data_IF_745904776733
#
_entry.id   IF_745904776733
#
_cell.length_a   1.000
_cell.length_b   1.000
_cell.length_c   1.000
_cell.angle_alpha   90.00
_cell.angle_beta   90.00
_cell.angle_gamma   90.00
#
_symmetry.space_group_name_H-M   'P 1'
#
loop_
_entity.id
_entity.type
_entity.pdbx_description
1 polymer ?
#
# COMPACT_ATOMS: atom_id res chain seq x y z
N UNK A 1 -42.42 -16.50 -46.85
CA UNK A 1 -42.99 -17.11 -46.28
C UNK A 1 -43.56 -15.91 -44.98
N UNK A 2 -44.45 -15.13 -45.51
CA UNK A 2 -45.82 -14.26 -44.52
C UNK A 2 -47.04 -15.74 -44.64
N UNK A 3 -48.12 -15.51 -44.00
CA UNK A 3 -48.84 -14.11 -43.66
C UNK A 3 -49.39 -14.28 -41.90
N UNK A 4 -49.49 -13.03 -41.32
CA UNK A 4 -50.78 -12.06 -40.97
C UNK A 4 -51.35 -12.79 -40.20
N UNK A 5 -51.67 -11.90 -38.79
CA UNK A 5 -52.78 -10.74 -38.47
C UNK A 5 -54.02 -11.20 -38.48
N UNK A 6 -54.89 -11.15 -37.35
CA UNK A 6 -56.19 -11.18 -37.08
C UNK A 6 -56.70 -10.91 -35.76
N UNK A 7 -57.44 -9.11 -35.39
CA UNK A 7 -58.21 -8.39 -34.67
C UNK A 7 -59.39 -9.38 -34.47
N UNK A 8 -59.91 -9.07 -33.03
CA UNK A 8 -61.59 -8.80 -32.52
C UNK A 8 -61.71 -8.57 -31.45
N UNK A 9 -61.78 -7.72 -30.79
CA UNK A 9 -63.22 -7.20 -30.47
C UNK A 9 -64.26 -8.08 -29.71
N UNK A 10 -65.11 -7.56 -28.54
CA UNK A 10 -65.12 -5.90 -28.05
C UNK A 10 -66.59 -6.68 -26.68
N UNK A 11 -66.41 -5.57 -25.68
CA UNK A 11 -67.78 -6.16 -24.57
C UNK A 11 -67.72 -5.41 -23.47
N UNK A 12 -67.84 -3.94 -22.86
CA UNK A 12 -68.74 -3.86 -22.07
C UNK A 12 -69.98 -4.61 -21.92
N UNK A 13 -70.86 -4.10 -21.12
CA UNK A 13 -70.96 -3.22 -19.86
C UNK A 13 -71.37 -3.31 -18.59
N UNK A 14 -71.37 -2.38 -17.81
CA UNK A 14 -72.49 -1.94 -16.62
C UNK A 14 -72.75 -3.05 -15.74
N UNK A 15 -72.62 -2.65 -14.47
CA UNK A 15 -73.99 -2.10 -13.64
C UNK A 15 -73.49 -2.66 -11.81
N UNK A 16 -73.91 -1.54 -10.84
CA UNK A 16 -74.47 -1.63 -9.64
C UNK A 16 -73.96 -2.37 -8.78
N UNK A 17 -73.92 -1.29 -7.27
CA UNK A 17 -73.18 -1.51 -5.87
C UNK A 17 -74.21 -2.06 -5.00
N UNK A 18 -73.34 -2.21 -3.99
CA UNK A 18 -74.44 -2.41 -2.98
C UNK A 18 -73.38 -3.40 -1.47
N UNK A 19 -73.59 -2.29 -0.68
CA UNK A 19 -73.26 -2.49 1.10
C UNK A 19 -71.93 -3.47 1.91
N UNK A 20 -71.44 -2.43 2.15
CA UNK A 20 -71.54 -3.05 4.23
C UNK A 20 -70.76 -4.71 4.87
N UNK A 21 -69.23 -4.34 5.03
CA UNK A 21 -68.77 -5.23 5.30
C UNK A 21 -67.35 -4.92 6.80
N UNK A 22 -67.57 -4.18 7.94
CA UNK A 22 -66.30 -3.82 8.71
C UNK A 22 -65.75 -5.43 8.89
N UNK A 23 -64.27 -5.27 8.85
CA UNK A 23 -63.73 -5.56 9.94
C UNK A 23 -61.75 -5.51 9.31
N UNK A 24 -61.21 -5.45 10.59
CA UNK A 24 -60.03 -4.69 10.76
C UNK A 24 -59.08 -5.38 9.90
N UNK A 25 -58.49 -4.86 8.75
CA UNK A 25 -56.89 -5.46 8.19
C UNK A 25 -55.91 -4.43 8.95
N UNK A 26 -54.95 -4.54 9.99
CA UNK A 26 -54.02 -3.84 10.03
C UNK A 26 -53.08 -4.23 9.23
N UNK A 27 -52.10 -2.85 8.85
CA UNK A 27 -51.66 -2.79 7.37
C UNK A 27 -50.44 -3.40 8.37
N UNK A 28 -48.99 -4.11 7.86
CA UNK A 28 -47.92 -4.33 8.25
C UNK A 28 -47.02 -3.16 8.23
N UNK A 29 -47.36 -2.37 8.33
CA UNK A 29 -46.18 -0.93 8.40
C UNK A 29 -44.73 -1.82 9.23
N UNK A 30 -43.92 -1.46 8.23
CA UNK A 30 -42.24 -1.76 9.12
C UNK A 30 -41.89 -2.55 9.26
N UNK A 31 -41.54 -3.28 8.65
CA UNK A 31 -39.84 -4.04 9.32
C UNK A 31 -38.95 -4.22 7.89
N UNK A 32 -38.41 -2.92 8.00
CA UNK A 32 -37.27 -3.05 7.05
C UNK A 32 -36.24 -3.22 8.56
N UNK A 33 -36.00 -4.10 9.16
CA UNK A 33 -34.71 -4.53 9.94
C UNK A 33 -33.43 -3.70 9.24
N UNK A 34 -33.07 -2.96 9.37
CA UNK A 34 -32.00 -2.35 8.34
C UNK A 34 -30.97 -2.51 9.47
N UNK A 35 -30.61 -3.63 9.32
CA UNK A 35 -29.14 -4.74 9.68
C UNK A 35 -27.76 -3.33 10.14
N UNK A 36 -28.17 -2.58 11.08
CA UNK A 36 -26.87 -1.50 10.96
C UNK A 36 -25.95 -1.99 11.66
N UNK A 37 -24.85 -2.37 11.17
CA UNK A 37 -24.05 -2.71 11.20
C UNK A 37 -23.14 -1.91 12.52
N UNK A 38 -22.94 -2.06 13.38
CA UNK A 38 -22.50 -1.31 14.73
C UNK A 38 -21.70 -0.66 14.50
N UNK A 39 -21.41 1.01 14.34
CA UNK A 39 -20.00 1.82 14.00
C UNK A 39 -19.12 1.49 14.12
N UNK A 40 -18.98 0.57 15.37
CA UNK A 40 -17.15 -0.12 15.94
C UNK A 40 -17.55 -1.34 14.86
N UNK A 41 -18.02 -1.74 14.27
CA UNK A 41 -17.40 -3.25 13.43
C UNK A 41 -17.20 -2.59 12.52
N UNK A 42 -17.52 -1.52 11.73
CA UNK A 42 -17.48 -0.69 10.24
C UNK A 42 -15.86 -0.10 10.37
N UNK A 43 -15.31 0.77 11.58
CA UNK A 43 -14.44 1.16 12.06
C UNK A 43 -13.15 -0.02 12.33
N UNK A 44 -13.22 -1.50 12.92
CA UNK A 44 -12.81 -2.42 13.06
C UNK A 44 -12.41 -3.33 11.63
N UNK A 45 -13.26 -3.66 10.76
CA UNK A 45 -13.05 -3.68 9.47
C UNK A 45 -11.85 -2.93 8.92
N UNK A 46 -12.58 -1.73 8.87
CA UNK A 46 -11.45 -0.62 8.25
C UNK A 46 -10.19 -1.00 8.49
N UNK A 47 -9.94 -0.78 9.81
CA UNK A 47 -8.57 -1.20 10.45
C UNK A 47 -7.78 -2.43 10.29
N UNK A 48 -8.74 -3.17 10.08
CA UNK A 48 -8.47 -5.15 9.52
C UNK A 48 -7.58 -4.50 8.07
N UNK A 49 -8.39 -4.17 7.37
CA UNK A 49 -8.06 -3.77 5.91
C UNK A 49 -6.53 -2.93 5.46
N UNK A 50 -6.83 -1.99 6.62
CA UNK A 50 -5.12 -0.65 6.39
C UNK A 50 -4.08 -2.12 7.08
N UNK A 51 -3.90 -2.73 8.40
CA UNK A 51 -3.59 -3.69 8.43
C UNK A 51 -3.05 -4.38 7.00
N UNK A 52 -3.88 -5.09 6.45
CA UNK A 52 -3.38 -5.96 5.18
C UNK A 52 -3.16 -5.13 4.02
N UNK A 53 -3.31 -3.75 3.89
CA UNK A 53 -2.17 -2.78 2.69
C UNK A 53 -1.33 -2.94 3.31
N UNK A 54 -0.78 -2.47 4.74
CA UNK A 54 0.44 -2.04 4.77
C UNK A 54 1.02 -3.11 5.44
N UNK A 55 0.82 -4.30 5.35
CA UNK A 55 1.57 -5.57 5.31
C UNK A 55 1.87 -5.57 4.29
N UNK A 56 1.08 -5.88 3.30
CA UNK A 56 1.37 -6.20 1.99
C UNK A 56 2.52 -5.00 1.26
N UNK A 57 2.51 -3.82 1.79
CA UNK A 57 3.51 -2.43 0.90
C UNK A 57 4.78 -3.12 2.00
N UNK A 58 5.03 -2.75 3.12
CA UNK A 58 6.13 -3.60 3.76
C UNK A 58 6.63 -4.58 2.88
N UNK A 59 5.82 -5.89 3.04
CA UNK A 59 6.62 -7.20 2.54
C UNK A 59 6.94 -7.17 1.17
N UNK A 60 6.11 -5.93 0.31
CA UNK A 60 6.53 -6.07 -1.38
C UNK A 60 8.38 -4.53 -1.14
N UNK A 61 8.07 -3.73 -0.50
CA UNK A 61 9.53 -3.46 -0.07
C UNK A 61 10.47 -4.11 0.31
N UNK A 62 10.44 -5.55 1.31
CA UNK A 62 11.53 -6.09 2.07
C UNK A 62 11.51 -7.34 0.60
N UNK A 63 10.77 -7.25 0.07
CA UNK A 63 10.69 -8.77 -1.14
C UNK A 63 11.72 -8.42 -2.45
N UNK A 64 11.61 -7.09 -2.74
CA UNK A 64 12.23 -5.91 -3.99
C UNK A 64 13.48 -5.94 -3.27
N UNK A 65 14.06 -5.54 -2.18
CA UNK A 65 15.15 -5.08 -1.82
C UNK A 65 16.18 -6.00 -1.03
N UNK A 66 15.75 -6.42 0.00
CA UNK A 66 16.02 -7.37 1.28
C UNK A 66 16.23 -8.63 0.82
N UNK A 67 15.36 -9.49 0.18
CA UNK A 67 15.09 -11.14 -0.15
C UNK A 67 15.96 -10.82 -1.50
N UNK A 68 15.36 -10.09 -2.88
CA UNK A 68 16.42 -10.16 -3.75
C UNK A 68 17.85 -10.26 -3.62
N UNK A 69 18.28 -9.21 -2.79
CA UNK A 69 19.45 -8.87 -2.40
C UNK A 69 19.92 -8.85 -3.63
N UNK A 70 19.33 -7.63 -4.77
CA UNK A 70 19.93 -7.26 -5.47
C UNK A 70 20.90 -6.05 -5.46
N UNK A 71 22.36 -5.79 -5.47
CA UNK A 71 23.33 -5.01 -5.27
C UNK A 71 23.31 -3.79 -6.47
N UNK A 72 22.18 -3.10 -6.30
CA UNK A 72 21.91 -2.04 -6.83
C UNK A 72 21.55 -1.11 -5.94
N UNK A 73 21.90 1.00 -6.64
CA UNK A 73 21.71 1.78 -5.49
C UNK A 73 20.24 2.03 -5.61
N UNK A 74 19.32 2.16 -4.62
CA UNK A 74 17.85 2.16 -4.34
C UNK A 74 17.97 4.25 -4.71
N UNK A 75 17.28 4.58 -5.67
CA UNK A 75 17.44 5.35 -6.87
C UNK A 75 15.35 6.06 -6.47
N UNK A 76 14.90 6.76 -4.94
CA UNK A 76 13.89 7.20 -4.48
C UNK A 76 13.98 8.44 -4.14
N UNK A 77 12.55 9.74 -4.36
CA UNK A 77 12.87 10.91 -3.92
C UNK A 77 13.22 11.06 -2.48
N UNK A 78 12.93 10.00 -1.63
CA UNK A 78 13.23 9.80 -0.68
C UNK A 78 14.68 9.96 -0.01
N UNK A 79 15.60 9.35 -1.04
CA UNK A 79 16.60 9.48 -0.84
C UNK A 79 17.66 10.81 -1.43
N UNK A 80 17.35 11.18 -2.66
CA UNK A 80 17.49 12.35 -3.10
C UNK A 80 17.52 13.86 -2.73
N UNK A 81 17.01 14.02 -1.76
CA UNK A 81 16.68 14.83 -0.17
C UNK A 81 18.44 15.08 0.34
N UNK A 82 18.08 13.85 1.02
CA UNK A 82 19.46 13.42 2.02
C UNK A 82 20.66 13.43 1.26
N UNK A 83 21.08 13.37 0.25
CA UNK A 83 22.28 13.23 -0.45
C UNK A 83 23.25 11.94 -0.52
N UNK A 84 23.77 11.26 -1.16
CA UNK A 84 24.17 10.18 -1.77
C UNK A 84 25.22 9.64 -0.67
N UNK A 85 25.69 10.37 0.51
CA UNK A 85 27.02 9.95 1.44
C UNK A 85 26.48 8.67 1.92
N UNK A 86 27.21 8.01 3.02
CA UNK A 86 27.37 6.86 3.55
C UNK A 86 26.73 7.45 4.71
N UNK A 87 27.41 8.37 5.48
CA UNK A 87 27.21 9.24 6.75
C UNK A 87 25.87 9.48 6.98
N UNK A 88 25.81 10.43 5.69
CA UNK A 88 23.82 10.95 6.33
C UNK A 88 23.01 9.73 6.26
N UNK A 89 23.45 8.82 5.36
CA UNK A 89 22.40 7.59 5.17
C UNK A 89 22.48 7.03 6.59
N UNK A 90 23.93 6.45 6.99
CA UNK A 90 23.46 6.24 8.69
C UNK A 90 23.11 7.02 9.77
N UNK A 91 23.00 8.27 9.75
CA UNK A 91 21.69 9.70 10.50
C UNK A 91 20.47 9.34 10.04
N UNK A 92 20.18 9.15 8.91
CA UNK A 92 18.43 8.82 8.19
C UNK A 92 17.97 7.57 8.97
N UNK A 93 18.91 6.71 9.19
CA UNK A 93 18.70 5.48 9.16
C UNK A 93 18.48 5.32 10.85
N UNK A 94 19.34 5.97 11.90
CA UNK A 94 19.44 6.02 12.94
C UNK A 94 18.54 6.88 13.66
N UNK A 95 17.42 7.95 12.99
CA UNK A 95 16.79 8.90 12.95
C UNK A 95 15.28 8.13 12.65
N UNK A 96 15.14 7.25 11.65
CA UNK A 96 13.63 6.67 11.78
C UNK A 96 13.63 5.12 12.44
N UNK A 97 14.74 4.52 12.67
CA UNK A 97 14.96 3.72 13.72
C UNK A 97 14.15 4.15 14.92
N UNK A 98 14.59 5.44 15.72
CA UNK A 98 13.97 6.17 16.72
C UNK A 98 12.65 6.63 16.72
N UNK A 99 12.30 7.05 15.44
CA UNK A 99 10.81 7.54 15.13
C UNK A 99 10.32 6.09 15.06
N UNK A 100 10.57 5.13 15.01
CA UNK A 100 9.59 3.51 14.90
C UNK A 100 9.56 3.06 15.78
N UNK A 101 10.96 3.64 16.94
CA UNK A 101 10.56 2.69 18.62
C UNK A 101 9.04 3.75 19.32
N UNK A 102 9.01 4.87 18.95
CA UNK A 102 8.28 5.68 19.00
C UNK A 102 7.13 5.43 18.91
N UNK A 103 6.69 5.07 17.50
CA UNK A 103 5.75 4.70 17.02
C UNK A 103 4.79 3.06 17.66
N UNK A 104 5.74 2.46 17.55
CA UNK A 104 5.82 0.96 17.78
C UNK A 104 4.73 1.14 19.44
N UNK A 105 5.84 1.90 20.73
CA UNK A 105 5.25 2.03 21.87
C UNK A 105 4.28 2.73 21.93
N UNK A 106 3.48 3.89 21.19
CA UNK A 106 2.66 4.68 21.03
C UNK A 106 1.40 3.55 20.95
N UNK A 107 1.27 2.69 19.10
CA UNK A 107 0.75 1.51 18.60
C UNK A 107 0.83 0.73 20.26
N UNK A 108 1.39 0.30 21.12
CA UNK A 108 1.27 -0.82 21.78
C UNK A 108 0.52 0.25 23.21
N UNK A 109 0.80 1.35 23.40
CA UNK A 109 -0.39 2.20 24.15
C UNK A 109 -1.74 2.42 23.82
N UNK A 110 -2.05 2.57 22.57
CA UNK A 110 -3.62 2.62 21.92
C UNK A 110 -4.24 1.09 21.74
N UNK A 111 -3.29 0.25 21.51
CA UNK A 111 -3.88 -1.09 21.39
C UNK A 111 -4.33 -1.92 23.18
N UNK A 112 -4.03 -0.92 23.77
CA UNK A 112 -4.47 -1.20 25.21
C UNK A 112 -5.71 -0.41 25.80
N UNK A 113 -6.29 0.53 25.13
CA UNK A 113 -7.31 1.60 25.19
C UNK A 113 -8.49 0.87 25.31
N UNK A 114 -9.40 0.76 26.08
CA UNK A 114 -10.38 0.07 25.75
C UNK A 114 -11.67 1.02 25.63
N UNK A 115 -13.23 1.01 24.96
CA UNK A 115 -13.23 0.06 23.95
C UNK A 115 -12.49 0.34 22.95
N UNK A 116 -11.60 -0.67 21.95
CA UNK A 116 -10.96 -0.78 20.80
C UNK A 116 -11.71 0.29 19.64
N UNK A 117 -12.94 -0.27 19.55
CA UNK A 117 -13.54 0.69 18.56
C UNK A 117 -13.57 2.18 18.55
N UNK A 118 -13.19 2.56 19.70
CA UNK A 118 -13.33 4.13 19.99
C UNK A 118 -11.77 4.59 19.65
N UNK A 119 -10.37 3.43 19.47
CA UNK A 119 -9.53 3.94 19.03
C UNK A 119 -9.07 3.33 17.83
N UNK A 120 -10.06 3.18 17.14
CA UNK A 120 -9.49 2.36 15.82
C UNK A 120 -9.09 3.10 14.75
N UNK A 121 -9.81 4.21 14.73
CA UNK A 121 -8.74 5.08 13.79
C UNK A 121 -7.43 5.81 14.37
N UNK A 122 -7.30 6.07 15.66
CA UNK A 122 -6.00 6.94 15.85
C UNK A 122 -4.69 5.29 15.51
N UNK A 123 -5.34 4.06 15.95
CA UNK A 123 -4.55 3.18 15.49
C UNK A 123 -4.24 2.76 13.71
N UNK A 124 -5.46 2.94 12.90
CA UNK A 124 -4.94 3.09 12.10
C UNK A 124 -3.74 3.91 11.12
N UNK A 125 -3.95 5.54 11.69
CA UNK A 125 -2.90 6.29 11.89
C UNK A 125 -1.78 5.92 12.04
N UNK A 126 -1.23 5.84 12.82
CA UNK A 126 -0.42 4.92 13.70
C UNK A 126 0.46 3.51 12.64
N UNK A 127 -0.63 2.93 12.37
CA UNK A 127 0.10 1.66 11.48
C UNK A 127 0.24 2.23 10.09
N UNK A 128 -0.81 2.91 9.59
CA UNK A 128 0.33 4.37 8.68
C UNK A 128 1.72 4.35 8.52
N UNK A 129 1.53 5.12 9.47
CA UNK A 129 2.87 6.03 10.02
C UNK A 129 4.22 5.22 10.38
N UNK A 130 3.40 3.82 11.05
CA UNK A 130 4.70 2.56 11.00
C UNK A 130 5.13 2.43 9.32
N UNK A 131 4.30 1.69 8.66
CA UNK A 131 4.08 1.30 7.03
C UNK A 131 4.99 2.21 6.47
N UNK A 132 5.01 3.86 6.33
CA UNK A 132 5.91 4.53 5.80
C UNK A 132 6.92 4.89 6.16
N UNK A 133 7.46 4.94 7.49
CA UNK A 133 8.50 4.90 8.06
C UNK A 133 9.26 3.69 7.87
N UNK A 134 8.99 2.54 8.44
CA UNK A 134 9.71 0.93 7.92
C UNK A 134 10.03 0.77 6.39
N UNK A 135 9.46 1.67 5.06
CA UNK A 135 9.54 1.41 4.27
C UNK A 135 10.61 2.42 3.54
N UNK A 136 10.69 3.45 4.32
CA UNK A 136 11.51 4.65 4.34
C UNK A 136 13.22 3.98 4.93
N UNK A 137 12.84 3.03 6.18
CA UNK A 137 13.90 2.89 6.64
C UNK A 137 15.12 1.75 6.11
N UNK A 138 13.39 1.10 5.52
CA UNK A 138 14.26 -0.16 4.27
C UNK A 138 14.83 0.51 3.32
N UNK A 139 14.65 1.30 2.55
CA UNK A 139 15.56 1.80 1.07
C UNK A 139 16.18 2.78 1.56
N UNK A 140 16.54 3.38 2.66
CA UNK A 140 18.05 3.99 3.09
C UNK A 140 19.06 2.22 3.47
N UNK A 141 18.20 1.29 4.09
CA UNK A 141 19.52 0.61 4.86
C UNK A 141 19.96 -0.69 3.33
N UNK A 142 18.67 -0.30 2.21
CA UNK A 142 19.80 -0.97 1.21
C UNK A 142 20.48 0.11 0.25
N UNK A 143 19.86 1.02 0.27
CA UNK A 143 21.18 1.57 -0.23
C UNK A 143 22.61 2.19 0.72
N UNK A 144 21.99 2.44 1.67
CA UNK A 144 23.55 2.69 2.66
C UNK A 144 24.27 1.58 2.41
N UNK A 145 23.85 0.09 2.34
CA UNK A 145 24.51 -1.09 2.19
C UNK A 145 24.99 -1.80 0.91
N UNK A 146 24.51 -0.59 -0.13
CA UNK A 146 25.06 -0.83 -1.16
C UNK A 146 26.26 0.22 -1.27
N UNK A 147 26.42 1.31 -1.08
CA UNK A 147 27.34 2.22 -0.67
C UNK A 147 28.57 1.38 -0.17
N UNK A 148 28.16 1.17 1.16
CA UNK A 148 28.96 0.47 1.99
C UNK A 148 29.68 -0.85 1.22
N UNK A 149 29.24 -1.91 0.06
CA UNK A 149 29.75 -2.94 -0.51
C UNK A 149 30.32 -2.06 -1.20
N UNK A 150 29.97 -1.02 -2.14
CA UNK A 150 31.13 -0.78 -3.51
C UNK A 150 32.47 0.21 -2.81
N UNK A 151 32.14 0.37 -1.97
CA UNK A 151 33.81 1.02 -1.48
C UNK A 151 34.70 -0.53 -1.08
N UNK A 152 34.07 -1.55 -0.94
CA UNK A 152 35.04 -2.50 -0.63
C UNK A 152 35.91 -3.03 -1.72
N UNK A 153 36.80 -3.23 -1.78
CA UNK A 153 38.04 -4.19 -2.47
C UNK A 153 37.55 -4.90 -3.40
N UNK A 154 37.75 -5.34 -4.94
CA UNK A 154 37.51 -5.77 -5.63
C UNK A 154 36.14 -5.67 -6.29
N UNK A 155 35.02 -4.86 -5.65
CA UNK A 155 33.72 -4.24 -5.70
C UNK A 155 33.82 -3.38 -7.47
N UNK A 156 32.78 -3.04 -7.80
CA UNK A 156 32.74 -1.93 -8.87
C UNK A 156 31.21 -1.79 -8.75
N UNK A 157 30.84 -0.45 -9.50
CA UNK A 157 29.57 -0.08 -9.18
C UNK A 157 28.46 -0.82 -10.23
N UNK A 158 27.43 -0.77 -10.29
CA UNK A 158 26.07 -0.97 -11.33
C UNK A 158 26.52 0.43 -12.45
N UNK A 159 26.07 -0.26 -13.67
CA UNK A 159 25.90 0.15 -14.47
C UNK A 159 24.00 0.24 -15.02
N UNK A 160 23.43 1.31 -14.89
CA UNK A 160 22.31 1.56 -15.40
C UNK A 160 22.18 1.17 -16.19
N UNK A 161 20.71 0.61 -16.39
CA UNK A 161 19.66 0.56 -17.51
C UNK A 161 18.69 1.35 -17.94
N UNK A 162 17.71 1.47 -19.08
CA UNK A 162 16.80 2.38 -19.45
C UNK A 162 15.92 2.63 -17.70
N UNK A 163 15.48 0.99 -17.23
CA UNK A 163 14.48 0.82 -15.95
C UNK A 163 15.36 0.62 -15.02
N UNK A 164 14.84 1.31 -14.17
CA UNK A 164 14.84 0.96 -12.70
C UNK A 164 13.93 -0.03 -11.97
N UNK A 165 14.36 -1.22 -11.72
CA UNK A 165 13.41 -2.01 -11.34
C UNK A 165 13.06 -2.02 -10.44
N UNK A 166 13.84 -1.42 -8.95
CA UNK A 166 13.26 -0.98 -7.68
C UNK A 166 12.11 0.26 -8.02
N UNK A 167 12.61 1.61 -8.39
CA UNK A 167 11.51 2.52 -8.65
C UNK A 167 10.32 2.05 -9.30
N UNK A 168 10.27 1.01 -10.31
CA UNK A 168 9.37 0.95 -11.56
C UNK A 168 7.91 0.13 -10.74
N UNK A 169 8.55 -0.90 -9.78
CA UNK A 169 8.06 -2.02 -8.88
C UNK A 169 7.18 -1.27 -7.65
N UNK A 170 8.37 -0.21 -7.04
CA UNK A 170 7.62 0.49 -5.92
C UNK A 170 6.76 1.81 -6.16
N UNK A 171 6.44 2.24 -7.31
CA UNK A 171 6.12 3.21 -8.34
C UNK A 171 4.51 2.40 -8.25
N UNK A 172 4.72 1.07 -9.10
CA UNK A 172 3.13 0.41 -9.39
C UNK A 172 2.82 0.13 -7.92
N UNK A 173 3.45 -0.09 -7.26
CA UNK A 173 2.75 -0.87 -5.69
C UNK A 173 2.33 0.24 -4.59
N UNK A 174 2.98 1.43 -4.89
CA UNK A 174 2.25 3.08 -4.67
C UNK A 174 0.84 3.27 -5.02
N UNK A 175 0.53 3.02 -6.75
CA UNK A 175 -0.77 2.87 -7.43
C UNK A 175 -1.84 1.92 -6.46
N UNK A 176 -1.31 0.75 -6.32
CA UNK A 176 -2.00 -0.54 -5.91
C UNK A 176 -2.53 0.26 -4.77
N UNK A 177 -1.54 0.43 -3.51
CA UNK A 177 -1.71 0.54 -2.49
C UNK A 177 -2.67 2.01 -2.18
N UNK A 178 -2.67 3.05 -2.76
CA UNK A 178 -3.23 4.03 -2.83
C UNK A 178 -4.73 4.28 -3.35
N UNK A 179 -4.70 3.51 -4.15
CA UNK A 179 -6.07 3.61 -5.02
C UNK A 179 -6.92 1.86 -3.86
N UNK A 180 -5.87 1.35 -3.19
CA UNK A 180 -6.44 -0.18 -2.25
C UNK A 180 -7.31 0.85 -1.15
N UNK A 181 -6.71 2.21 -0.25
CA UNK A 181 -7.71 2.44 0.65
C UNK A 181 -9.01 2.85 0.31
N UNK A 182 -9.11 3.56 -1.18
CA UNK A 182 -10.82 3.18 -1.06
C UNK A 182 -11.51 2.06 -0.94
N UNK A 183 -11.09 1.33 -0.82
CA UNK A 183 -12.06 -0.03 -0.19
C UNK A 183 -12.02 -0.03 1.29
N UNK A 184 -10.62 0.81 1.84
CA UNK A 184 -10.88 1.05 3.08
C UNK A 184 -12.13 1.64 3.65
N UNK A 185 -11.90 2.82 3.05
CA UNK A 185 -13.24 3.74 3.35
C UNK A 185 -14.38 3.42 3.08
N UNK A 186 -15.36 3.90 4.11
CA UNK A 186 -16.81 4.13 3.56
C UNK A 186 -16.69 5.66 2.94
N UNK A 187 -17.92 5.45 1.76
CA UNK A 187 -18.86 7.20 1.37
C UNK A 187 -18.77 8.32 2.60
N UNK A 188 -18.96 7.73 3.61
CA UNK A 188 -19.22 8.66 4.76
C UNK A 188 -18.34 8.98 5.37
N UNK A 189 -16.93 8.38 5.29
CA UNK A 189 -16.28 8.42 6.41
C UNK A 189 -14.95 8.98 5.51
N UNK A 190 -15.03 9.06 4.13
CA UNK A 190 -13.78 9.74 3.37
C UNK A 190 -14.12 11.01 3.34
N UNK A 191 -13.14 11.36 3.35
CA UNK A 191 -13.17 13.44 3.01
C UNK A 191 -12.48 13.88 2.35
N UNK A 192 -12.76 14.80 1.54
CA UNK A 192 -12.44 15.90 0.16
C UNK A 192 -10.64 15.81 0.22
N UNK A 193 -10.30 15.85 1.51
CA UNK A 193 -8.50 15.86 2.14
C UNK A 193 -7.60 14.53 1.36
N UNK A 194 -8.69 13.12 2.19
CA UNK A 194 -8.31 12.20 1.58
C UNK A 194 -8.03 11.94 0.08
N UNK A 195 -9.13 12.41 -0.40
CA UNK A 195 -9.51 12.01 -2.06
C UNK A 195 -8.63 12.59 -2.51
N UNK A 196 -8.29 14.08 -2.18
CA UNK A 196 -7.08 14.54 -3.09
C UNK A 196 -5.79 14.14 -2.66
N UNK A 197 -5.30 13.99 -1.50
CA UNK A 197 -4.18 13.30 -1.06
C UNK A 197 -3.77 11.86 -1.91
N UNK A 198 -4.94 11.16 -1.89
CA UNK A 198 -4.98 9.77 -3.36
C UNK A 198 -4.96 10.39 -4.51
N UNK A 199 -5.44 10.99 -5.05
CA UNK A 199 -5.20 12.28 -6.77
C UNK A 199 -4.04 12.50 -6.38
N UNK A 200 -3.15 12.93 -5.52
CA UNK A 200 -1.46 13.81 -5.58
C UNK A 200 -0.55 12.54 -5.92
N UNK A 201 -0.95 11.22 -4.82
CA UNK A 201 0.00 10.16 -4.39
C UNK A 201 0.21 9.49 -6.02
N UNK A 202 -1.22 8.87 -5.96
CA UNK A 202 -1.10 8.56 -7.64
C UNK A 202 -0.63 8.89 -8.92
N UNK A 203 -1.01 10.19 -8.73
CA UNK A 203 -0.12 11.09 -10.48
C UNK A 203 1.07 10.86 -10.10
N UNK A 204 1.94 11.19 -8.53
CA UNK A 204 3.41 11.74 -8.88
C UNK A 204 3.57 10.03 -8.89
N UNK A 205 3.33 9.28 -8.24
CA UNK A 205 3.56 7.36 -8.62
C UNK A 205 3.79 7.29 -10.13
N UNK A 206 2.47 7.23 -10.95
CA UNK A 206 2.48 7.38 -12.73
C UNK A 206 3.75 7.88 -13.40
N UNK A 207 3.59 9.49 -13.06
CA UNK A 207 4.72 10.22 -13.66
C UNK A 207 6.19 9.55 -13.68
N UNK A 208 6.66 8.82 -12.44
CA UNK A 208 7.42 7.82 -12.03
C UNK A 208 7.24 6.86 -13.31
N UNK A 209 6.27 6.54 -13.75
CA UNK A 209 5.96 5.35 -14.15
C UNK A 209 6.13 5.58 -15.89
N UNK A 210 5.51 7.04 -15.88
CA UNK A 210 5.61 7.47 -17.23
C UNK A 210 7.05 7.99 -17.38
N UNK A 211 7.29 8.29 -16.98
CA UNK A 211 9.14 9.05 -17.20
C UNK A 211 9.98 7.80 -17.30
N UNK A 212 9.82 6.50 -16.65
CA UNK A 212 10.23 4.92 -16.94
C UNK A 212 9.84 4.34 -18.53
N UNK A 213 8.78 4.54 -18.55
CA UNK A 213 8.85 4.39 -20.36
C UNK A 213 9.29 5.28 -21.47
N UNK A 214 9.22 6.81 -21.13
CA UNK A 214 9.62 7.49 -22.00
C UNK A 214 11.08 7.26 -22.51
N UNK A 215 11.91 7.02 -21.14
CA UNK A 215 13.48 6.65 -20.95
C UNK A 215 13.41 5.75 -21.91
N UNK A 216 12.91 4.34 -20.83
CA UNK A 216 12.97 3.07 -21.81
C UNK A 216 12.66 3.27 -23.22
N UNK A 217 11.73 3.89 -23.83
CA UNK A 217 10.97 4.02 -25.12
C UNK A 217 12.60 4.72 -25.89
N UNK A 218 13.11 5.76 -25.58
CA UNK A 218 14.26 6.47 -26.10
C UNK A 218 15.30 5.64 -26.49
N UNK A 219 16.14 4.33 -25.17
CA UNK A 219 16.76 3.88 -25.46
C UNK A 219 16.98 2.73 -25.98
N UNK A 220 15.41 2.06 -26.27
CA UNK A 220 15.44 0.52 -26.51
C UNK A 220 15.84 0.36 -28.19
N UNK A 221 16.74 -0.62 -28.19
CA UNK A 221 17.04 -1.04 -29.26
C UNK A 221 15.98 -1.54 -30.48
N UNK A 222 15.48 -2.28 -29.92
CA UNK A 222 14.32 -2.77 -30.70
C UNK A 222 12.82 -2.12 -30.82
N UNK A 223 12.16 -2.03 -32.17
CA UNK A 223 11.68 -1.40 -32.85
C UNK A 223 10.08 -1.55 -31.77
N UNK A 224 9.93 -3.10 -31.88
CA UNK A 224 8.16 -3.75 -31.14
C UNK A 224 8.64 -3.14 -29.51
N UNK A 225 9.81 -3.16 -28.99
CA UNK A 225 10.06 -2.70 -27.21
C UNK A 225 9.42 -1.22 -27.07
N UNK A 226 10.40 -0.38 -28.10
CA UNK A 226 10.37 1.00 -28.15
C UNK A 226 8.58 1.06 -28.28
N UNK A 227 7.93 0.38 -29.15
CA UNK A 227 6.11 0.93 -29.34
C UNK A 227 5.55 0.25 -28.00
N UNK A 228 6.12 -0.96 -27.56
CA UNK A 228 5.08 -1.19 -26.69
C UNK A 228 5.39 -0.15 -25.08
N UNK A 229 6.55 0.03 -24.80
CA UNK A 229 6.92 1.32 -23.83
C UNK A 229 5.87 2.42 -24.61
N UNK A 230 5.77 2.64 -25.34
CA UNK A 230 4.60 4.45 -26.15
C UNK A 230 3.03 3.95 -25.77
N UNK A 231 3.10 2.21 -25.57
CA UNK A 231 1.78 2.29 -25.69
C UNK A 231 1.28 2.17 -24.28
N UNK A 232 2.55 1.21 -23.47
CA UNK A 232 1.77 1.08 -22.00
C UNK A 232 2.03 2.97 -21.36
N UNK A 233 2.44 4.30 -21.97
CA UNK A 233 2.93 5.38 -21.19
C UNK A 233 1.10 5.96 -21.59
N UNK A 234 0.77 5.79 -22.86
CA UNK A 234 -0.63 5.85 -23.41
C UNK A 234 -1.77 5.45 -22.05
N UNK A 235 -1.68 3.97 -22.69
CA UNK A 235 -2.25 3.10 -21.21
C UNK A 235 -2.44 3.73 -20.01
N UNK A 236 -1.05 4.13 -19.29
CA UNK A 236 -1.16 4.47 -18.14
C UNK A 236 -1.37 6.28 -17.70
N UNK A 237 -0.93 6.97 -18.70
CA UNK A 237 -1.87 8.20 -18.48
C UNK A 237 -3.29 8.94 -18.78
N UNK A 238 -4.06 7.49 -19.88
CA UNK A 238 -5.47 7.55 -20.23
C UNK A 238 -5.98 7.14 -18.74
N UNK A 239 -5.56 5.89 -18.11
CA UNK A 239 -6.05 5.26 -16.87
C UNK A 239 -6.04 6.45 -15.88
N UNK A 240 -5.12 6.88 -15.60
CA UNK A 240 -5.06 7.93 -14.66
C UNK A 240 -5.92 8.99 -14.32
N UNK A 241 -5.94 9.84 -15.49
CA UNK A 241 -6.47 10.59 -16.03
C UNK A 241 -8.20 9.89 -16.01
N UNK A 242 -8.65 8.89 -16.13
CA UNK A 242 -10.15 8.65 -15.70
C UNK A 242 -10.20 8.61 -14.18
N UNK A 243 -9.16 7.75 -13.93
CA UNK A 243 -8.81 7.67 -12.66
C UNK A 243 -9.56 9.34 -11.78
N UNK A 244 -8.87 9.99 -11.84
CA UNK A 244 -9.13 11.56 -11.44
C UNK A 244 -10.04 12.14 -11.66
N UNK A 245 -10.04 12.03 -12.84
CA UNK A 245 -12.05 12.52 -13.26
C UNK A 245 -13.30 12.31 -12.50
N UNK A 246 -12.51 10.48 -12.02
CA UNK A 246 -13.86 9.95 -11.17
C UNK A 246 -13.59 10.19 -9.79
N UNK A 247 -12.86 11.13 -9.48
CA UNK A 247 -13.14 11.18 -8.16
C UNK A 247 -12.50 12.79 -7.92
N UNK A 248 -12.72 13.76 -9.23
CA UNK A 248 -13.26 14.97 -9.03
C UNK A 248 -14.91 14.85 -9.25
N UNK A 249 -15.49 14.28 -10.30
CA UNK A 249 -16.42 13.64 -10.05
C UNK A 249 -17.45 13.55 -8.50
N UNK A 250 -16.62 12.24 -8.16
CA UNK A 250 -16.77 12.23 -6.55
C UNK A 250 -17.40 13.62 -5.86
N UNK A 251 -16.38 14.11 -6.26
CA UNK A 251 -16.25 15.36 -4.71
C UNK A 251 -17.19 16.13 -5.32
N UNK A 252 -17.47 16.50 -6.52
CA UNK A 252 -18.78 17.07 -6.92
C UNK A 252 -20.18 16.49 -6.73
N UNK A 253 -20.49 15.09 -6.53
CA UNK A 253 -21.34 14.36 -6.23
C UNK A 253 -21.60 13.22 -5.85
N UNK A 254 -21.21 13.22 -4.37
CA UNK A 254 -20.66 11.98 -3.48
C UNK A 254 -22.30 11.09 -3.77
N UNK A 255 -22.42 10.22 -4.90
CA UNK A 255 -22.60 8.76 -4.66
C UNK A 255 -22.18 7.32 -4.37
N UNK A 256 -22.75 6.42 -3.80
CA UNK A 256 -22.13 5.28 -3.64
C UNK A 256 -21.99 5.01 -5.45
N UNK A 257 -22.45 4.99 -6.90
CA UNK A 257 -22.04 4.69 -7.78
C UNK A 257 -20.68 5.39 -8.31
N UNK A 258 -20.66 6.77 -7.99
CA UNK A 258 -19.74 7.43 -8.08
C UNK A 258 -18.09 6.98 -7.20
N UNK A 259 -19.04 7.11 -5.96
CA UNK A 259 -17.63 6.10 -5.15
C UNK A 259 -17.37 4.67 -5.72
N UNK A 260 -18.12 4.18 -6.17
CA UNK A 260 -17.62 2.40 -7.24
C UNK A 260 -17.10 2.59 -8.45
N UNK A 261 -17.44 3.66 -9.30
CA UNK A 261 -17.03 3.89 -10.27
C UNK A 261 -15.44 4.37 -9.68
N UNK A 262 -15.01 5.35 -8.46
CA UNK A 262 -13.44 5.68 -8.50
C UNK A 262 -12.81 4.19 -7.99
N UNK A 263 -13.37 3.23 -7.55
CA UNK A 263 -12.58 1.56 -7.14
C UNK A 263 -12.54 1.11 -8.31
N UNK A 264 -13.60 0.82 -9.69
CA UNK A 264 -13.40 0.46 -10.95
C UNK A 264 -12.30 1.04 -11.37
N UNK A 265 -11.89 2.81 -11.54
CA UNK A 265 -10.96 2.72 -12.23
C UNK A 265 -9.98 3.17 -11.43
N UNK A 266 -9.69 2.43 -10.42
CA UNK A 266 -8.51 2.48 -9.92
C UNK A 266 -7.43 1.12 -9.77
N UNK A 267 -8.53 0.29 -10.20
CA UNK A 267 -8.06 -1.53 -10.16
C UNK A 267 -7.94 -0.92 -11.69
N UNK A 268 -8.43 -0.77 -12.85
CA UNK A 268 -7.96 -0.52 -13.65
C UNK A 268 -6.43 0.00 -14.19
N UNK A 269 -6.37 1.23 -13.43
CA UNK A 269 -5.10 1.52 -13.20
C UNK A 269 -4.13 0.87 -12.42
N UNK A 270 -4.54 0.31 -11.52
CA UNK A 270 -3.50 -0.67 -10.72
C UNK A 270 -2.83 -1.95 -11.97
N UNK A 271 -4.15 -2.44 -12.77
CA UNK A 271 -3.73 -3.32 -13.72
C UNK A 271 -2.75 -2.86 -14.25
N UNK A 272 -3.04 -1.58 -14.96
CA UNK A 272 -1.92 -1.00 -16.01
C UNK A 272 -0.48 -0.69 -15.66
N UNK A 273 -0.40 -0.39 -14.70
CA UNK A 273 0.96 -0.03 -14.04
C UNK A 273 1.68 -1.69 -13.63
N UNK A 274 0.53 -2.80 -12.83
CA UNK A 274 1.41 -3.76 -12.91
C UNK A 274 2.30 -4.68 -13.91
N UNK A 275 1.13 -4.08 -15.16
CA UNK A 275 1.59 -5.03 -16.49
C UNK A 275 2.72 -4.61 -17.24
N UNK A 276 3.21 -2.62 -17.06
CA UNK A 276 4.53 -2.36 -17.44
C UNK A 276 5.48 -2.85 -16.40
N UNK A 277 5.63 -3.00 -15.29
CA UNK A 277 6.17 -3.40 -14.16
C UNK A 277 6.66 -4.86 -14.60
N UNK A 278 5.54 -5.55 -14.86
CA UNK A 278 5.92 -6.63 -15.45
C UNK A 278 6.87 -6.79 -17.02
N UNK A 279 6.49 -6.24 -17.79
CA UNK A 279 6.89 -6.07 -19.42
C UNK A 279 8.50 -5.42 -18.88
N UNK A 280 8.28 -4.29 -19.02
CA UNK A 280 9.70 -3.82 -18.45
C UNK A 280 10.87 -4.69 -17.63
N UNK A 281 10.42 -5.56 -16.91
CA UNK A 281 11.55 -6.00 -15.72
C UNK A 281 11.56 -7.75 -16.10
N UNK A 282 10.96 -8.18 -17.39
CA UNK A 282 11.00 -9.44 -17.97
C UNK A 282 12.64 -9.44 -19.10
N UNK A 283 13.26 -8.51 -19.28
CA UNK A 283 14.15 -8.22 -19.84
C UNK A 283 15.21 -7.69 -19.46
N UNK A 284 16.55 -8.47 -18.97
CA UNK A 284 17.61 -7.71 -18.04
C UNK A 284 18.21 -6.81 -18.45
N UNK A 285 18.53 -6.92 -19.99
CA UNK A 285 18.83 -5.89 -20.86
C UNK A 285 18.92 -4.71 -20.51
N UNK A 286 17.24 -4.21 -20.22
CA UNK A 286 16.16 -2.44 -20.14
C UNK A 286 16.79 -2.64 -19.06
N UNK A 287 16.87 -3.45 -17.55
CA UNK A 287 17.77 -3.51 -16.24
C UNK A 287 19.63 -2.34 -15.96
N UNK A 288 20.20 -3.22 -17.40
CA UNK A 288 21.52 -2.69 -17.00
C UNK A 288 22.11 -3.97 -16.49
N UNK A 289 23.43 -3.46 -15.67
CA UNK A 289 24.30 -4.68 -14.72
C UNK A 289 24.38 -4.24 -13.42
N UNK A 290 24.07 -5.16 -12.48
CA UNK A 290 24.08 -4.85 -10.79
C UNK A 290 25.46 -4.63 -10.75
N UNK A 291 25.86 -4.04 -9.21
CA UNK A 291 27.19 -3.58 -8.77
C UNK A 291 27.49 -5.36 -8.86
N UNK A 292 29.19 -5.12 -9.15
CA UNK A 292 29.91 -6.56 -9.29
C UNK A 292 30.65 -6.14 -7.74
N UNK A 293 30.43 -7.44 -6.51
CA UNK A 293 31.15 -7.45 -5.80
C UNK A 293 31.81 -8.18 -4.94
N UNK A 294 32.80 -7.45 -4.47
CA UNK A 294 34.03 -8.59 -3.96
C UNK A 294 33.25 -9.31 -2.55
N UNK A 295 34.04 -10.28 -2.24
CA UNK A 295 33.56 -11.27 -1.06
C UNK A 295 33.30 -10.21 0.19
N UNK A 296 34.33 -9.83 0.43
CA UNK A 296 33.91 -8.44 1.56
C UNK A 296 32.64 -7.26 1.59
N UNK A 297 32.49 -6.89 -0.21
CA UNK A 297 31.13 -5.94 -0.19
C UNK A 297 29.88 -6.85 -0.12
N UNK A 298 29.77 -8.22 -0.69
CA UNK A 298 28.92 -9.19 -0.41
C UNK A 298 28.41 -9.86 1.03
N UNK A 299 29.55 -9.87 1.39
CA UNK A 299 29.27 -10.08 3.02
C UNK A 299 28.59 -8.75 4.16
N UNK A 300 29.36 -7.28 3.58
CA UNK A 300 28.45 -5.91 3.99
C UNK A 300 27.51 -5.58 3.66
N UNK A 301 26.59 -6.00 2.38
CA UNK A 301 25.86 -5.60 2.02
C UNK A 301 25.00 -6.89 2.69
N UNK A 302 24.99 -7.87 2.70
CA UNK A 302 24.12 -9.02 3.53
C UNK A 302 23.85 -8.63 5.21
N UNK A 303 24.92 -8.33 5.52
CA UNK A 303 25.08 -7.98 7.27
C UNK A 303 23.79 -6.85 7.40
N UNK A 304 23.97 -5.70 6.63
CA UNK A 304 22.93 -4.90 6.64
C UNK A 304 21.88 -4.93 6.21
N UNK A 305 21.67 -5.43 4.80
CA UNK A 305 20.20 -5.75 4.66
C UNK A 305 19.46 -7.13 5.66
N UNK A 306 20.28 -8.28 6.05
CA UNK A 306 19.79 -9.43 7.37
C UNK A 306 19.65 -8.41 8.59
N UNK A 307 20.75 -7.41 8.82
CA UNK A 307 19.89 -6.05 10.14
C UNK A 307 18.76 -5.50 10.13
N UNK A 308 18.61 -4.92 8.54
CA UNK A 308 17.50 -4.32 8.47
C UNK A 308 15.75 -5.38 8.34
N UNK A 309 16.31 -6.53 8.17
CA UNK A 309 14.94 -7.72 8.31
C UNK A 309 14.71 -7.96 9.33
N UNK A 310 15.80 -7.70 10.38
CA UNK A 310 15.64 -8.31 11.94
C UNK A 310 14.80 -6.76 12.78
N UNK A 311 14.42 -5.74 11.79
CA UNK A 311 13.57 -4.64 12.29
C UNK A 311 11.99 -4.89 11.34
N UNK A 312 12.73 -5.21 10.24
CA UNK A 312 11.02 -5.22 8.68
C UNK A 312 10.15 -5.87 9.63
N UNK A 313 10.58 -7.48 9.45
CA UNK A 313 10.04 -8.65 10.12
C UNK A 313 8.94 -8.32 11.18
N UNK A 314 9.27 -8.07 12.51
CA UNK A 314 8.53 -7.66 13.55
C UNK A 314 7.48 -6.67 13.01
N UNK A 315 7.62 -5.53 12.63
CA UNK A 315 6.54 -4.95 11.88
C UNK A 315 5.56 -5.27 11.23
N UNK A 316 5.97 -6.38 10.20
CA UNK A 316 5.14 -6.84 9.68
C UNK A 316 4.09 -7.67 10.22
N UNK A 317 5.19 -8.43 11.68
CA UNK A 317 3.74 -9.33 12.13
C UNK A 317 3.16 -8.46 13.26
N UNK A 318 3.43 -6.97 13.34
CA UNK A 318 2.31 -6.36 14.33
C UNK A 318 1.20 -5.58 13.42
N UNK A 319 1.19 -5.90 12.20
CA UNK A 319 -0.05 -5.40 11.20
C UNK A 319 -1.12 -7.01 11.10
N UNK A 320 -0.10 -8.17 11.32
CA UNK A 320 -0.89 -9.24 11.50
C UNK A 320 -1.53 -9.47 13.06
N UNK A 321 -1.09 -8.45 13.86
CA UNK A 321 -1.54 -8.77 15.17
C UNK A 321 -2.65 -7.57 15.56
N UNK A 322 -2.69 -6.52 15.54
CA UNK A 322 -3.31 -5.49 15.33
C UNK A 322 -4.45 -5.93 14.65
N UNK A 323 -4.54 -6.19 12.92
CA UNK A 323 -5.41 -7.12 12.51
C UNK A 323 -6.55 -7.91 13.25
N UNK A 324 -5.64 -8.90 13.56
CA UNK A 324 -6.16 -10.24 14.80
C UNK A 324 -6.98 -9.41 15.67
N UNK A 325 -6.78 -8.46 16.49
CA UNK A 325 -7.63 -7.15 17.60
C UNK A 325 -9.08 -6.93 16.77
N UNK A 326 -8.82 -6.40 15.63
CA UNK A 326 -9.44 -5.18 14.90
C UNK A 326 -10.87 -5.88 15.01
N UNK A 327 -11.09 -7.82 14.19
CA UNK A 327 -11.27 -8.90 13.62
C UNK A 327 -12.18 -9.31 15.24
N UNK A 328 -11.36 -9.78 16.46
CA UNK A 328 -12.05 -10.18 17.04
C UNK A 328 -13.29 -8.77 18.17
N UNK A 329 -12.75 -7.61 18.27
CA UNK A 329 -13.81 -6.09 18.33
C UNK A 329 -14.67 -6.58 17.59
N UNK A 330 -14.53 -6.50 16.43
CA UNK A 330 -15.75 -6.07 15.39
C UNK A 330 -17.28 -7.65 15.58
N UNK A 331 -16.14 -8.53 16.20
CA UNK A 331 -17.63 -10.05 16.72
C UNK A 331 -18.17 -9.55 17.76
N UNK A 332 -17.49 -9.39 18.76
CA UNK A 332 -18.01 -10.06 20.22
C UNK A 332 -19.64 -8.61 20.34
N UNK A 333 -20.08 -9.17 19.78
CA UNK A 333 -21.71 -9.09 20.52
C UNK A 333 -22.01 -9.60 21.94
N UNK A 334 -21.75 -9.29 22.93
CA UNK A 334 -21.98 -9.81 24.21
C UNK A 334 -21.34 -11.25 24.45
N UNK A 335 -20.21 -11.20 25.24
CA UNK A 335 -19.57 -12.53 26.45
C UNK A 335 -18.44 -11.88 26.89
N UNK A 336 -18.47 -11.12 28.18
CA UNK A 336 -16.67 -11.70 28.55
C UNK A 336 -15.58 -10.56 27.79
N UNK A 337 -15.05 -9.34 28.85
CA UNK A 337 -14.40 -8.67 27.83
C UNK A 337 -13.03 -9.53 28.69
N UNK A 338 -12.51 -10.83 27.98
CA UNK A 338 -11.07 -11.08 28.67
C UNK A 338 -10.26 -10.30 27.72
N UNK A 339 -9.74 -9.46 28.42
CA UNK A 339 -8.63 -8.48 28.15
C UNK A 339 -7.54 -9.69 27.07
N UNK A 340 -7.39 -9.15 25.96
CA UNK A 340 -6.07 -9.69 25.21
C UNK A 340 -5.16 -9.22 25.41
N UNK A 341 -4.73 -9.65 26.77
CA UNK A 341 -3.06 -9.28 27.21
C UNK A 341 -2.37 -10.05 26.34
N UNK A 342 -2.42 -11.06 25.69
CA UNK A 342 -1.40 -12.06 24.65
C UNK A 342 -1.04 -10.97 23.26
N UNK A 343 -2.32 -10.31 22.56
CA UNK A 343 -1.90 -10.01 21.64
C UNK A 343 -1.34 -8.46 22.06
N UNK A 344 -1.61 -7.53 23.15
CA UNK A 344 -0.73 -6.46 23.40
C UNK A 344 0.95 -7.22 23.93
N UNK A 345 0.73 -8.34 24.45
CA UNK A 345 2.19 -8.45 24.76
C UNK A 345 3.07 -9.00 23.15
N UNK A 346 2.23 -9.48 22.46
CA UNK A 346 2.82 -9.72 21.44
C UNK A 346 3.30 -8.25 20.28
N UNK A 347 2.53 -7.70 20.68
CA UNK A 347 3.54 -5.63 20.33
C UNK A 347 3.82 -5.52 20.83
N UNK A 348 4.29 -5.79 22.32
CA UNK A 348 5.69 -5.20 23.23
C UNK A 348 6.37 -6.56 22.51
N UNK A 349 6.54 -7.82 22.25
CA UNK A 349 7.66 -8.52 22.19
C UNK A 349 8.24 -7.61 20.41
N UNK A 350 6.79 -7.51 19.76
CA UNK A 350 7.65 -7.08 18.19
C UNK A 350 8.76 -6.04 18.59
N UNK A 351 8.33 -4.63 19.35
CA UNK A 351 8.98 -3.77 19.94
C UNK A 351 10.22 -3.82 20.94
N UNK A 352 10.41 -4.72 21.46
CA UNK A 352 11.69 -5.06 22.01
C UNK A 352 12.23 -5.78 21.20
N UNK A 353 11.95 -6.42 20.17
CA UNK A 353 12.66 -7.45 18.69
C UNK A 353 13.09 -6.22 18.05
N UNK A 354 12.32 -5.01 17.03
CA UNK A 354 12.79 -3.90 16.78
C UNK A 354 13.61 -3.04 17.56
N UNK A 355 13.60 -3.03 18.20
CA UNK A 355 14.79 -2.24 19.16
C UNK A 355 15.97 -2.81 19.18
N UNK A 356 16.33 -4.32 19.43
CA UNK A 356 17.48 -5.25 19.58
C UNK A 356 17.71 -5.25 18.00
N UNK A 357 17.36 -5.16 17.03
CA UNK A 357 17.57 -5.27 15.83
C UNK A 357 18.13 -3.87 15.61
N UNK A 358 17.12 -2.75 15.57
CA UNK A 358 18.01 -1.53 15.46
C UNK A 358 19.24 -0.78 15.67
N UNK A 359 19.54 -1.99 17.24
CA UNK A 359 21.20 -1.39 17.81
C UNK A 359 22.03 -2.57 16.91
N UNK A 360 21.98 -3.50 16.30
CA UNK A 360 22.26 -4.32 15.75
C UNK A 360 22.72 -3.99 13.93
N UNK A 361 21.44 -3.16 13.69
CA UNK A 361 21.81 -2.08 12.30
C UNK A 361 22.35 -1.22 12.20
N UNK A 362 22.57 -0.84 13.55
CA UNK A 362 23.47 0.61 14.07
C UNK A 362 24.72 0.58 13.88
N UNK A 363 24.97 -0.82 14.29
CA UNK A 363 26.70 -1.40 14.36
C UNK A 363 26.85 -1.78 13.33
N UNK A 364 26.40 -2.73 12.41
CA UNK A 364 26.33 -2.84 11.16
C UNK A 364 26.60 -1.56 9.87
N UNK A 365 25.98 -0.63 10.07
CA UNK A 365 26.45 0.67 9.67
C UNK A 365 27.84 1.28 10.14
N UNK A 366 28.00 1.05 11.45
CA UNK A 366 28.93 1.94 12.09
C UNK A 366 30.29 1.33 11.82
N UNK A 367 30.39 0.22 11.55
CA UNK A 367 32.01 -0.43 11.03
C UNK A 367 32.12 -0.58 9.59
N UNK A 368 31.40 -0.75 8.64
CA UNK A 368 31.74 -0.32 7.54
C UNK A 368 32.66 0.77 6.96
N UNK A 369 32.97 1.47 7.69
CA UNK A 369 33.68 2.60 6.81
C UNK A 369 35.48 2.24 6.89
N UNK A 370 36.12 2.33 6.22
CA UNK A 370 37.67 2.49 6.48
C UNK A 370 38.08 3.17 7.62
N UNK A 371 38.67 2.27 8.64
CA UNK A 371 39.27 3.10 10.24
C UNK A 371 40.22 3.99 8.91
N UNK A 372 39.76 5.18 10.01
CA UNK A 372 41.04 6.15 9.69
C UNK A 372 42.19 5.58 10.26
N UNK A 373 43.12 5.42 8.90
CA UNK A 373 44.66 5.25 9.09
C UNK A 373 44.89 7.02 9.46
N UNK A 374 45.37 6.88 11.01
CA UNK A 374 46.59 7.52 11.06
C UNK A 374 47.56 7.24 11.68
#
# INVERSE_FOLDING_TARGET
MAPELGRQGAGGPEGGGGGQGAADREDPADAEDVFQCPAGAAEARALALTCDLCQHRMQTVADLLLLTSDPRPVRTASLSVFGESVGRCRETVASRARGLAVLLRDLAALALREPLAAGARELRVCVEEICDLVVSLTECCAHAGYLLAVLQEGSSPEVPGPVDRYQLCRAAAEVEHKTGLLRTYSLHSVTALQLTDICISVTESANILNDSCLKAADEAQEDNVREQFRLCLKNITATVNTFCGSVKFLKDKPTDLNYRACQVFGEALTTSCNALAVFATQDPQLMGSGAILGYAGRETLNSVLSACMGVVSPCVLVCSVVRELALKTGCSTGSGHVRDDKAVVRVQQCQAAVLRSSVKLAHVLGNGGPQDQR
#
